data_IF_785923364982
#
_entry.id   IF_785923364982
#
_cell.length_a   1.000
_cell.length_b   1.000
_cell.length_c   1.000
_cell.angle_alpha   90.00
_cell.angle_beta   90.00
_cell.angle_gamma   90.00
#
_symmetry.space_group_name_H-M   'P 1'
#
loop_
_entity.id
_entity.type
_entity.pdbx_description
1 polymer ?
#
# COMPACT_ATOMS: atom_id res chain seq x y z
N UNK A 1 -31.48 1.65 -1.82
CA UNK A 1 -30.22 2.37 -2.85
C UNK A 1 -29.33 2.07 -1.56
N UNK A 2 -28.28 1.67 -1.96
CA UNK A 2 -26.98 1.17 -1.40
C UNK A 2 -26.32 2.69 -0.77
N UNK A 3 -26.04 3.21 0.35
CA UNK A 3 -25.73 4.41 0.87
C UNK A 3 -23.91 4.59 1.03
N UNK A 4 -22.99 4.58 0.06
CA UNK A 4 -21.56 4.62 -0.03
C UNK A 4 -20.91 5.59 0.75
N UNK A 5 -21.83 6.65 0.95
CA UNK A 5 -20.82 6.99 2.53
C UNK A 5 -20.71 6.36 3.76
N UNK A 6 -21.20 5.38 3.84
CA UNK A 6 -21.32 4.77 5.10
C UNK A 6 -19.63 4.70 5.64
N UNK A 7 -18.97 4.45 6.77
CA UNK A 7 -17.41 4.26 6.69
C UNK A 7 -17.27 2.65 6.53
N UNK A 8 -17.92 1.97 6.17
CA UNK A 8 -17.88 0.37 6.27
C UNK A 8 -17.68 -0.28 5.07
N UNK A 9 -18.42 1.06 3.97
CA UNK A 9 -17.86 0.68 2.85
C UNK A 9 -16.10 0.66 2.38
N UNK A 10 -15.53 1.86 3.09
CA UNK A 10 -14.18 1.92 3.29
C UNK A 10 -13.26 0.86 3.64
N UNK A 11 -13.97 -0.11 4.78
CA UNK A 11 -13.71 -1.32 5.09
C UNK A 11 -13.36 -2.25 4.08
N UNK A 12 -15.19 -2.72 3.47
CA UNK A 12 -15.61 -3.70 2.97
C UNK A 12 -14.67 -4.01 1.57
N UNK A 13 -14.24 -2.73 1.22
CA UNK A 13 -13.88 -2.47 -0.56
C UNK A 13 -12.36 -3.17 -0.56
N UNK A 14 -11.22 -3.04 0.27
CA UNK A 14 -10.01 -3.43 1.12
C UNK A 14 -10.33 -5.11 0.94
N UNK A 15 -11.71 -5.25 1.90
CA UNK A 15 -11.60 -6.68 2.47
C UNK A 15 -11.97 -7.65 1.14
N UNK A 16 -12.87 -7.13 0.22
CA UNK A 16 -13.61 -7.59 -1.23
C UNK A 16 -12.19 -8.17 -1.75
N UNK A 17 -11.08 -6.40 -2.19
CA UNK A 17 -10.19 -6.93 -2.89
C UNK A 17 -8.77 -7.69 -2.43
N UNK A 18 -8.75 -7.90 -0.90
CA UNK A 18 -7.95 -9.32 -0.62
C UNK A 18 -8.42 -10.50 -0.51
N UNK A 19 -10.07 -11.01 -0.62
CA UNK A 19 -10.73 -12.25 -1.09
C UNK A 19 -10.69 -12.80 -2.29
N UNK A 20 -10.94 -11.23 -2.63
CA UNK A 20 -10.78 -11.60 -4.42
C UNK A 20 -9.29 -11.91 -4.86
N UNK A 21 -8.60 -11.37 -4.87
CA UNK A 21 -6.89 -11.32 -4.99
C UNK A 21 -6.30 -12.34 -4.89
N UNK A 22 -7.04 -12.96 -3.25
CA UNK A 22 -6.74 -14.23 -2.38
C UNK A 22 -7.15 -15.42 -3.60
N UNK A 23 -8.39 -15.18 -3.82
CA UNK A 23 -9.20 -16.33 -4.52
C UNK A 23 -8.44 -16.62 -5.84
N UNK A 24 -8.30 -15.68 -7.14
CA UNK A 24 -7.77 -15.82 -8.13
C UNK A 24 -6.68 -16.27 -7.75
N UNK A 25 -5.33 -15.58 -6.85
CA UNK A 25 -3.90 -16.41 -6.75
C UNK A 25 -4.16 -17.73 -6.42
N UNK A 26 -4.77 -18.12 -5.88
CA UNK A 26 -5.14 -19.39 -5.13
C UNK A 26 -5.41 -20.49 -5.84
N UNK A 27 -6.61 -20.26 -6.91
CA UNK A 27 -7.71 -21.13 -7.58
C UNK A 27 -7.45 -20.69 -9.00
N UNK A 28 -7.63 -19.95 -9.79
CA UNK A 28 -7.28 -19.45 -11.02
C UNK A 28 -5.74 -19.67 -11.32
N UNK A 29 -4.65 -18.93 -10.77
CA UNK A 29 -3.40 -18.44 -10.79
C UNK A 29 -2.57 -19.81 -10.23
N UNK A 30 -2.59 -20.64 -9.61
CA UNK A 30 -1.99 -21.88 -8.20
C UNK A 30 -1.18 -21.35 -7.87
N UNK A 31 -0.88 -19.86 -7.41
CA UNK A 31 0.14 -19.85 -6.74
C UNK A 31 0.57 -19.95 -5.18
N UNK A 32 1.82 -20.21 -4.79
CA UNK A 32 2.07 -20.68 -3.33
C UNK A 32 2.06 -19.81 -2.39
N UNK A 33 1.61 -19.20 -1.49
CA UNK A 33 1.54 -18.14 -0.65
C UNK A 33 3.06 -17.41 -0.20
N UNK A 34 3.88 -18.51 0.21
CA UNK A 34 4.96 -18.68 0.36
C UNK A 34 6.19 -18.48 -0.62
N UNK A 35 6.13 -19.16 -1.70
CA UNK A 35 6.71 -19.22 -2.71
C UNK A 35 6.91 -18.03 -3.87
N UNK A 36 5.32 -18.13 -4.69
CA UNK A 36 4.99 -17.11 -5.20
C UNK A 36 4.73 -15.67 -4.57
N UNK A 37 3.64 -15.57 -3.67
CA UNK A 37 3.25 -14.08 -2.78
C UNK A 37 4.28 -13.42 -1.83
N UNK A 38 5.15 -14.49 -1.59
CA UNK A 38 6.36 -13.99 -0.35
C UNK A 38 5.66 -13.41 0.52
N UNK A 39 4.31 -14.32 1.16
CA UNK A 39 4.20 -14.00 2.30
C UNK A 39 5.08 -14.48 3.58
N UNK A 40 6.31 -14.82 3.96
CA UNK A 40 7.34 -14.59 4.38
C UNK A 40 7.89 -13.68 5.63
N UNK A 41 7.83 -14.17 6.42
CA UNK A 41 8.82 -12.95 7.46
C UNK A 41 9.81 -12.89 7.20
N UNK A 42 9.96 -11.13 6.67
CA UNK A 42 11.43 -10.89 6.34
C UNK A 42 12.60 -10.79 7.62
N UNK A 43 13.89 -11.05 7.01
CA UNK A 43 14.73 -10.63 7.92
C UNK A 43 14.49 -9.00 8.78
N UNK A 44 14.91 -9.56 10.16
CA UNK A 44 14.91 -8.35 10.86
C UNK A 44 15.72 -7.04 10.40
N UNK A 45 16.97 -6.90 10.17
CA UNK A 45 17.98 -6.39 9.31
C UNK A 45 17.59 -5.39 8.28
N UNK A 46 17.12 -6.48 7.61
CA UNK A 46 16.24 -6.35 5.76
C UNK A 46 14.96 -4.88 6.37
N UNK A 47 14.21 -5.74 7.46
CA UNK A 47 12.81 -4.64 7.77
C UNK A 47 13.46 -3.20 8.55
N UNK A 48 14.55 -3.79 9.00
CA UNK A 48 14.89 -2.58 10.03
C UNK A 48 15.28 -1.29 8.89
N UNK A 49 16.40 -1.84 8.10
CA UNK A 49 16.70 -0.93 6.74
C UNK A 49 15.70 -0.35 5.95
N UNK A 50 14.95 -0.85 5.11
CA UNK A 50 14.21 -0.35 5.15
C UNK A 50 12.59 0.53 5.85
N UNK A 51 12.86 0.16 6.85
CA UNK A 51 11.94 1.37 7.61
C UNK A 51 12.53 2.71 8.01
N UNK A 52 14.05 2.39 8.20
CA UNK A 52 15.08 4.02 8.04
C UNK A 52 14.88 4.08 6.58
N UNK A 53 15.23 3.55 5.61
CA UNK A 53 15.31 4.61 3.86
C UNK A 53 13.76 5.17 3.98
N UNK A 54 12.59 4.27 4.34
CA UNK A 54 11.38 4.42 3.74
C UNK A 54 10.66 5.44 4.74
N UNK A 55 11.51 5.76 6.19
CA UNK A 55 11.54 6.91 7.19
C UNK A 55 11.52 7.91 7.30
N UNK A 56 13.15 7.93 6.47
CA UNK A 56 14.14 8.91 6.12
C UNK A 56 13.45 9.45 5.26
N UNK A 57 13.02 8.67 3.69
CA UNK A 57 12.39 9.45 2.85
C UNK A 57 10.99 10.21 2.81
N UNK A 58 10.11 9.51 4.14
CA UNK A 58 8.59 10.18 4.13
C UNK A 58 9.02 11.29 4.91
N UNK A 59 9.70 11.36 6.04
CA UNK A 59 10.43 12.54 6.94
C UNK A 59 10.81 13.92 5.86
N UNK A 60 11.39 13.58 5.01
CA UNK A 60 12.17 14.56 4.59
C UNK A 60 11.89 15.04 3.75
N UNK A 61 10.80 14.47 2.37
CA UNK A 61 9.63 14.64 1.83
C UNK A 61 8.37 15.47 2.49
N UNK A 62 8.69 15.65 3.42
CA UNK A 62 6.98 15.92 4.42
C UNK A 62 8.17 17.60 4.88
N UNK A 63 8.89 17.63 5.14
CA UNK A 63 10.10 18.62 5.91
C UNK A 63 10.22 19.43 4.53
N UNK A 64 10.38 19.31 3.41
CA UNK A 64 10.70 20.05 2.46
C UNK A 64 9.32 20.16 1.63
N UNK A 65 8.32 19.72 1.38
CA UNK A 65 6.62 19.93 0.82
C UNK A 65 5.46 20.11 1.55
N UNK A 66 5.59 20.28 2.57
CA UNK A 66 4.53 19.95 3.74
C UNK A 66 3.34 19.13 2.87
N UNK A 67 3.39 17.93 2.62
CA UNK A 67 2.62 17.47 2.00
C UNK A 67 1.16 16.89 2.60
N UNK A 68 2.05 16.52 4.15
CA UNK A 68 1.13 16.23 5.25
C UNK A 68 0.50 16.83 5.75
N UNK A 69 0.59 18.08 5.81
CA UNK A 69 0.01 19.30 6.34
C UNK A 69 -0.08 19.49 8.05
N UNK A 70 -0.97 20.01 8.44
CA UNK A 70 -0.35 20.13 9.93
C UNK A 70 -1.06 19.45 10.79
N UNK A 71 -1.00 19.04 12.16
CA UNK A 71 -1.41 18.03 13.11
C UNK A 71 -2.84 18.60 13.10
N UNK A 72 -3.45 18.87 12.41
CA UNK A 72 -4.99 19.48 13.14
C UNK A 72 -6.11 18.10 13.24
N UNK A 73 -6.28 17.65 14.22
CA UNK A 73 -7.49 16.59 14.54
C UNK A 73 -8.52 17.25 15.17
N UNK A 74 -8.75 18.09 14.45
CA UNK A 74 -10.10 18.82 14.97
C UNK A 74 -11.37 18.27 14.36
N UNK A 75 -11.19 17.77 12.90
CA UNK A 75 -12.10 17.35 12.08
C UNK A 75 -12.39 15.71 12.40
N UNK A 76 -11.29 14.94 13.13
CA UNK A 76 -11.94 13.83 13.73
C UNK A 76 -11.90 13.77 15.11
N UNK A 77 -11.71 14.90 15.93
CA UNK A 77 -12.84 14.96 17.43
C UNK A 77 -14.08 15.13 17.21
N UNK A 78 -14.66 16.07 15.61
CA UNK A 78 -15.98 15.58 15.72
C UNK A 78 -16.84 14.86 15.02
N UNK A 79 -15.79 13.50 15.24
CA UNK A 79 -16.42 12.24 14.16
C UNK A 79 -16.89 11.14 15.52
N UNK A 80 -17.87 10.56 15.15
CA UNK A 80 -17.76 9.40 16.06
C UNK A 80 -16.95 8.02 16.11
N UNK A 81 -16.45 7.75 17.52
CA UNK A 81 -15.21 6.61 17.53
C UNK A 81 -15.10 5.99 16.97
N UNK A 82 -16.87 5.28 16.46
CA UNK A 82 -16.77 4.31 15.43
C UNK A 82 -16.39 4.57 14.14
N UNK A 83 -16.54 5.75 13.62
CA UNK A 83 -16.13 6.38 12.52
C UNK A 83 -14.94 6.80 12.70
N UNK A 84 -14.19 6.94 13.98
CA UNK A 84 -12.71 7.25 13.76
C UNK A 84 -11.98 6.09 13.75
N UNK A 85 -12.12 4.90 14.00
CA UNK A 85 -11.83 3.53 14.50
C UNK A 85 -11.98 2.70 12.93
N UNK A 86 -13.15 2.83 12.18
CA UNK A 86 -12.95 2.09 10.99
C UNK A 86 -12.49 3.05 9.68
N UNK A 87 -12.16 3.98 10.18
CA UNK A 87 -11.03 4.51 9.02
C UNK A 87 -10.04 4.24 9.01
N UNK A 88 -9.03 4.40 10.49
CA UNK A 88 -8.36 4.32 10.99
C UNK A 88 -8.03 2.96 10.23
N UNK A 89 -8.56 1.89 10.34
CA UNK A 89 -8.66 0.35 10.09
C UNK A 89 -8.56 0.09 8.60
N UNK A 90 -9.19 1.08 8.09
CA UNK A 90 -9.69 0.95 6.27
C UNK A 90 -7.95 1.49 5.71
N UNK A 91 -7.65 2.65 6.77
CA UNK A 91 -6.56 3.45 5.55
C UNK A 91 -5.11 2.93 6.36
N UNK A 92 -4.90 2.48 7.20
CA UNK A 92 -4.51 1.80 7.92
C UNK A 92 -3.68 0.23 7.47
N UNK A 93 -4.90 -0.30 7.83
CA UNK A 93 -4.71 -1.70 7.44
C UNK A 93 -4.59 -2.39 6.23
N UNK A 94 -6.29 -2.51 6.09
CA UNK A 94 -6.96 -3.43 5.12
C UNK A 94 -6.05 -2.50 4.08
N UNK A 95 -6.64 -1.03 3.52
CA UNK A 95 -5.71 -0.59 2.03
C UNK A 95 -4.66 -0.96 2.18
N UNK A 96 -3.80 -0.64 2.95
CA UNK A 96 -2.38 -1.14 2.60
C UNK A 96 -2.25 -2.76 1.92
N UNK A 97 -2.71 -3.87 3.09
CA UNK A 97 -3.11 -5.01 2.67
C UNK A 97 -3.48 -5.56 1.52
N UNK A 98 -5.04 -4.60 0.61
CA UNK A 98 -5.10 -5.16 -0.38
C UNK A 98 -4.25 -4.17 -1.64
N UNK A 99 -3.75 -3.75 -1.46
CA UNK A 99 -3.36 -2.72 -2.71
C UNK A 99 -1.88 -3.66 -2.93
N UNK A 100 -0.97 -3.90 -1.41
CA UNK A 100 0.24 -4.83 -2.09
C UNK A 100 -0.17 -5.84 -2.29
N UNK A 101 -0.90 -6.12 -1.62
CA UNK A 101 -1.73 -7.98 -2.26
C UNK A 101 -1.64 -7.58 -4.10
N UNK A 102 -2.51 -6.80 -4.47
CA UNK A 102 -3.25 -6.67 -5.78
C UNK A 102 -1.77 -6.64 -6.41
N UNK A 103 -1.35 -5.19 -5.76
CA UNK A 103 -0.35 -4.74 -7.38
C UNK A 103 0.98 -5.41 -6.82
N UNK A 104 1.57 -5.37 -5.94
CA UNK A 104 2.84 -6.11 -5.81
C UNK A 104 3.02 -7.70 -6.08
N UNK A 105 1.62 -8.25 -5.10
CA UNK A 105 1.42 -9.90 -4.69
C UNK A 105 1.10 -10.46 -6.54
N UNK A 106 0.07 -9.75 -6.64
CA UNK A 106 -0.50 -10.42 -7.56
C UNK A 106 -0.17 -9.75 -9.10
N UNK A 107 -0.52 -8.52 -9.87
CA UNK A 107 0.02 -7.97 -11.04
C UNK A 107 1.37 -8.09 -11.10
N UNK A 108 2.23 -7.21 -10.28
CA UNK A 108 3.53 -7.13 -10.85
C UNK A 108 4.50 -8.95 -10.55
N UNK A 109 3.86 -10.21 -10.39
CA UNK A 109 4.45 -11.13 -10.38
C UNK A 109 3.94 -12.06 -11.79
N UNK A 110 2.65 -11.62 -11.71
CA UNK A 110 1.86 -11.97 -13.45
C UNK A 110 2.75 -11.57 -14.36
N UNK A 111 3.04 -9.66 -14.04
CA UNK A 111 3.97 -9.26 -15.35
C UNK A 111 5.49 -9.75 -15.28
N UNK A 112 5.76 -9.77 -14.39
CA UNK A 112 7.04 -10.49 -14.31
C UNK A 112 7.09 -12.23 -14.62
N UNK A 113 6.28 -12.55 -14.77
CA UNK A 113 6.40 -14.19 -15.44
C UNK A 113 6.09 -13.76 -16.98
N UNK A 114 5.72 -13.21 -17.41
CA UNK A 114 5.59 -12.74 -19.43
C UNK A 114 7.10 -12.89 -19.73
N UNK A 115 8.11 -12.49 -18.65
CA UNK A 115 9.69 -12.83 -19.32
C UNK A 115 10.03 -10.68 -19.70
N UNK A 116 9.39 -10.03 -19.01
CA UNK A 116 9.48 -8.47 -18.85
C UNK A 116 10.62 -8.23 -18.10
N UNK A 117 11.52 -7.30 -18.18
CA UNK A 117 12.41 -6.95 -17.56
C UNK A 117 11.69 -6.43 -16.28
N UNK A 118 11.99 -7.04 -15.22
CA UNK A 118 11.57 -6.67 -13.99
C UNK A 118 11.83 -5.12 -13.45
N UNK A 119 12.60 -4.52 -13.34
CA UNK A 119 12.95 -2.75 -13.50
C UNK A 119 11.74 -1.97 -14.47
N UNK A 120 11.33 -2.38 -15.70
CA UNK A 120 9.99 -2.00 -16.19
C UNK A 120 8.81 -2.27 -15.94
N UNK A 121 8.57 -3.42 -15.48
CA UNK A 121 7.35 -4.14 -14.69
C UNK A 121 7.00 -3.66 -13.83
N UNK A 122 8.58 -3.23 -12.48
CA UNK A 122 7.89 -2.24 -11.65
C UNK A 122 7.34 -1.09 -11.67
N UNK A 123 8.35 -0.01 -12.81
CA UNK A 123 7.80 1.12 -13.49
C UNK A 123 6.45 1.14 -13.71
N UNK A 124 5.88 -0.01 -14.38
CA UNK A 124 4.66 0.11 -14.94
C UNK A 124 3.71 0.16 -14.07
N UNK A 125 3.61 -1.10 -12.98
CA UNK A 125 2.97 -1.23 -11.89
C UNK A 125 2.72 -0.04 -10.80
N UNK A 126 3.55 0.31 -11.02
CA UNK A 126 3.73 1.56 -10.01
C UNK A 126 3.09 3.14 -10.36
N UNK A 127 3.27 3.05 -12.06
CA UNK A 127 2.61 3.78 -12.37
C UNK A 127 1.23 3.72 -12.50
N UNK A 128 0.57 2.49 -12.59
CA UNK A 128 -0.88 2.25 -12.60
C UNK A 128 -1.49 2.73 -11.39
N UNK A 129 -0.80 1.83 -9.92
CA UNK A 129 -1.25 2.35 -9.13
C UNK A 129 -0.82 3.38 -8.55
N UNK A 130 -0.24 4.37 -9.19
CA UNK A 130 -0.10 5.91 -8.66
C UNK A 130 -1.15 6.59 -9.41
N UNK A 131 -1.66 6.17 -10.74
CA UNK A 131 -2.93 6.77 -11.53
C UNK A 131 -3.85 6.52 -11.34
N UNK A 132 -4.28 5.72 -10.29
CA UNK A 132 -5.68 5.10 -9.63
C UNK A 132 -5.65 6.41 -8.57
N UNK A 133 -4.64 7.12 -8.48
CA UNK A 133 -4.66 8.58 -7.23
C UNK A 133 -5.45 9.83 -7.76
N UNK A 134 -5.79 9.91 -8.87
CA UNK A 134 -6.03 10.80 -9.59
C UNK A 134 -6.56 12.47 -9.04
N UNK A 135 -7.47 11.32 -7.42
CA UNK A 135 -8.02 12.65 -6.96
C UNK A 135 -7.05 13.41 -6.52
N UNK A 136 -5.81 13.37 -5.98
CA UNK A 136 -4.64 13.75 -5.46
C UNK A 136 -4.10 15.07 -6.91
N UNK A 137 -3.48 16.25 -6.09
CA UNK A 137 -2.94 16.93 -6.73
C UNK A 137 -1.32 16.27 -7.74
N UNK A 138 -1.03 16.74 -8.37
CA UNK A 138 0.27 15.88 -9.47
C UNK A 138 1.50 16.01 -8.46
N UNK A 139 1.69 17.02 -7.75
CA UNK A 139 2.58 17.05 -6.90
C UNK A 139 2.71 15.83 -5.83
N UNK A 140 1.24 15.09 -5.37
CA UNK A 140 0.75 14.07 -4.44
C UNK A 140 1.43 13.02 -5.43
N UNK A 141 0.55 12.76 -6.56
CA UNK A 141 0.57 11.98 -7.46
C UNK A 141 1.90 11.39 -7.85
N UNK A 142 3.12 12.42 -7.77
CA UNK A 142 4.60 12.35 -8.40
C UNK A 142 4.75 11.90 -6.68
N UNK A 143 4.90 12.11 -5.55
CA UNK A 143 5.34 11.59 -4.27
C UNK A 143 4.93 10.01 -4.09
N UNK A 144 3.66 9.56 -4.54
CA UNK A 144 2.79 8.42 -4.20
C UNK A 144 3.55 7.45 -5.05
N UNK A 145 3.80 7.96 -6.79
CA UNK A 145 4.71 7.13 -7.25
C UNK A 145 6.31 7.01 -6.76
N UNK A 146 6.58 7.49 -6.12
CA UNK A 146 8.23 7.38 -5.88
C UNK A 146 8.28 6.84 -4.48
N UNK A 147 6.62 6.70 -3.41
CA UNK A 147 6.26 5.47 -2.27
C UNK A 147 6.52 4.20 -3.49
N UNK A 148 5.68 4.14 -3.99
CA UNK A 148 5.59 2.71 -4.72
C UNK A 148 6.69 2.03 -5.11
N UNK A 149 7.25 3.05 -5.45
CA UNK A 149 9.09 2.03 -6.13
C UNK A 149 9.99 1.73 -5.36
N UNK A 150 9.42 2.29 -4.06
CA UNK A 150 10.38 2.15 -2.57
C UNK A 150 9.99 0.95 -1.86
N UNK A 151 8.30 0.93 -2.33
CA UNK A 151 7.68 -0.62 -1.76
C UNK A 151 8.03 -2.03 -2.89
N UNK A 152 8.35 -1.28 -4.02
CA UNK A 152 8.61 -2.49 -4.87
C UNK A 152 9.72 -2.87 -4.70
N UNK A 153 10.96 -1.92 -4.60
CA UNK A 153 12.00 -2.05 -4.34
C UNK A 153 12.47 -3.03 -3.15
N UNK A 154 11.81 -2.13 -2.10
CA UNK A 154 11.43 -3.02 -0.17
C UNK A 154 11.25 -4.49 -0.68
N UNK A 155 9.91 -4.93 -1.68
CA UNK A 155 9.72 -6.58 -1.89
C UNK A 155 11.26 -7.07 -2.53
N UNK A 156 12.25 -6.32 -3.44
CA UNK A 156 12.49 -7.19 -4.47
C UNK A 156 13.73 -7.26 -3.27
N UNK A 157 13.99 -6.40 -2.86
CA UNK A 157 15.43 -6.86 -1.82
C UNK A 157 15.32 -7.94 -0.58
N UNK A 158 13.99 -7.66 0.52
CA UNK A 158 13.75 -8.43 1.35
C UNK A 158 13.11 -9.99 0.75
N UNK A 159 12.64 -10.10 -0.74
CA UNK A 159 12.16 -11.19 -0.65
C UNK A 159 10.73 -11.48 0.03
N UNK A 160 10.03 -10.31 0.59
CA UNK A 160 8.77 -10.67 1.21
C UNK A 160 8.02 -9.39 1.36
N UNK A 161 6.69 -9.94 1.04
CA UNK A 161 5.87 -9.05 0.93
C UNK A 161 4.97 -8.59 1.78
N UNK A 162 5.63 -8.99 2.94
CA UNK A 162 5.05 -8.30 4.41
C UNK A 162 5.96 -6.83 4.47
N UNK A 163 7.07 -6.65 3.96
CA UNK A 163 7.74 -5.58 3.81
C UNK A 163 7.09 -3.91 3.64
N UNK A 164 6.68 -4.33 2.03
CA UNK A 164 5.98 -3.10 1.22
C UNK A 164 4.75 -3.22 2.18
N UNK A 165 3.93 -3.65 2.58
CA UNK A 165 2.79 -4.41 3.46
C UNK A 165 3.06 -3.03 4.60
N UNK A 166 3.80 -3.46 5.36
CA UNK A 166 4.64 -2.49 6.80
C UNK A 166 5.04 -1.16 6.65
N UNK A 167 5.40 -1.07 5.41
CA UNK A 167 6.29 0.05 5.12
C UNK A 167 5.02 1.39 4.37
N UNK A 168 3.91 0.45 3.71
CA UNK A 168 3.03 1.45 3.70
C UNK A 168 1.97 1.45 5.32
N UNK A 169 1.39 0.77 5.91
CA UNK A 169 0.72 1.10 6.97
C UNK A 169 1.66 1.88 7.60
N UNK A 170 2.80 2.01 7.78
CA UNK A 170 3.75 3.64 8.27
C UNK A 170 3.38 4.36 7.71
N UNK A 171 3.32 4.59 6.17
CA UNK A 171 3.07 5.59 5.54
C UNK A 171 1.96 6.45 5.91
N UNK A 172 0.75 5.60 5.69
CA UNK A 172 -0.29 5.64 5.81
C UNK A 172 -0.77 6.28 7.16
N UNK A 173 -0.19 5.33 8.38
CA UNK A 173 -0.31 5.83 9.45
C UNK A 173 -0.24 7.47 9.95
N UNK A 174 0.98 7.60 9.75
CA UNK A 174 1.39 9.03 9.41
C UNK A 174 0.71 9.91 8.81
N UNK A 175 0.14 9.67 7.39
CA UNK A 175 -0.58 10.42 6.92
C UNK A 175 -2.18 10.83 7.25
N UNK A 176 -2.34 9.65 8.08
CA UNK A 176 -3.84 9.69 9.03
C UNK A 176 -3.63 10.93 9.81
N UNK A 177 -4.51 12.09 9.67
CA UNK A 177 -4.92 12.42 10.34
C UNK A 177 -6.36 13.26 10.30
#
# INVERSE_FOLDING_TARGET
MLNFSHPLWKVLLPLVTIVLVSFIARRKLHYSWQKDLLLVLPPPKILLFWILVFGTYMLSTDYFWHWRGDWNFQTWQQQSLFTSITRVFAVVIAGPLAEEMLFRGLLLIRLNRTGLNRGISLVLITSVWAGIHMEYSWEIIILIFGNGLLLGLSLYSSRSLLVPMILHMIWNGYAVW
#
